data_IF_213560841008
#
_entry.id   IF_213560841008
#
_cell.length_a   1.000
_cell.length_b   1.000
_cell.length_c   1.000
_cell.angle_alpha   90.00
_cell.angle_beta   90.00
_cell.angle_gamma   90.00
#
_symmetry.space_group_name_H-M   'P 1'
#
loop_
_entity.id
_entity.type
_entity.pdbx_description
1 polymer ?
#
# COMPACT_ATOMS: atom_id res chain seq x y z
N UNK A 1 64.11 -21.34 11.55
CA UNK A 1 62.75 -20.74 11.46
C UNK A 1 61.70 -20.74 12.45
N UNK A 2 61.77 -19.29 12.88
CA UNK A 2 60.42 -18.90 14.29
C UNK A 2 60.58 -17.42 14.42
N UNK A 3 60.83 -16.75 13.09
CA UNK A 3 61.19 -15.37 13.17
C UNK A 3 59.57 -14.77 13.80
N UNK A 4 58.64 -15.38 13.30
CA UNK A 4 57.04 -14.65 13.96
C UNK A 4 56.96 -14.68 15.32
N UNK A 5 57.44 -15.85 15.94
CA UNK A 5 57.03 -16.15 17.30
C UNK A 5 58.21 -15.28 18.23
N UNK A 6 58.50 -13.88 17.97
CA UNK A 6 58.88 -13.17 19.24
C UNK A 6 57.85 -12.66 19.96
N UNK A 7 57.83 -12.50 20.72
CA UNK A 7 56.37 -11.83 21.62
C UNK A 7 56.24 -10.45 21.27
N UNK A 8 57.19 -9.67 20.85
CA UNK A 8 56.51 -8.30 20.10
C UNK A 8 55.95 -8.24 18.68
N UNK A 9 56.75 -9.04 17.73
CA UNK A 9 55.49 -9.46 16.47
C UNK A 9 54.37 -10.39 16.82
N UNK A 10 54.61 -10.66 17.56
CA UNK A 10 53.33 -11.89 17.97
C UNK A 10 51.86 -10.67 18.43
N UNK A 11 52.27 -10.28 19.12
CA UNK A 11 51.70 -8.68 20.12
C UNK A 11 51.06 -8.18 18.77
N UNK A 12 51.57 -7.37 17.73
CA UNK A 12 51.19 -6.44 16.48
C UNK A 12 50.77 -7.27 15.97
N UNK A 13 50.60 -8.81 15.64
CA UNK A 13 49.71 -9.48 14.51
C UNK A 13 48.79 -9.52 15.01
N UNK A 14 48.18 -10.24 16.50
CA UNK A 14 47.04 -9.95 17.24
C UNK A 14 46.40 -8.69 17.33
N UNK A 15 47.23 -7.38 17.06
CA UNK A 15 46.61 -6.13 17.44
C UNK A 15 46.11 -6.13 16.23
N UNK A 16 46.70 -5.90 14.89
CA UNK A 16 46.43 -6.01 13.58
C UNK A 16 44.93 -6.76 13.46
N UNK A 17 45.00 -8.24 13.68
CA UNK A 17 43.79 -9.33 13.55
C UNK A 17 42.55 -8.46 14.09
N UNK A 18 42.91 -7.90 15.51
CA UNK A 18 41.68 -7.51 16.33
C UNK A 18 41.18 -6.22 15.51
N UNK A 19 42.41 -5.26 15.10
CA UNK A 19 41.67 -4.05 14.74
C UNK A 19 41.19 -4.33 13.41
N UNK A 20 41.21 -5.63 12.54
CA UNK A 20 41.15 -5.67 11.34
C UNK A 20 39.41 -6.34 11.40
N UNK A 21 39.40 -7.07 12.69
CA UNK A 21 37.94 -7.68 12.94
C UNK A 21 36.69 -6.75 13.36
N UNK A 22 37.29 -5.67 14.16
CA UNK A 22 36.87 -4.37 14.73
C UNK A 22 35.90 -3.52 13.89
N UNK A 23 37.01 -3.01 12.63
CA UNK A 23 36.50 -2.71 11.63
C UNK A 23 35.74 -3.12 10.76
N UNK A 24 35.87 -4.58 10.61
CA UNK A 24 34.80 -5.35 9.98
C UNK A 24 33.13 -5.31 10.36
N UNK A 25 33.30 -5.70 11.51
CA UNK A 25 31.93 -5.60 12.50
C UNK A 25 31.37 -4.23 12.77
N UNK A 26 32.54 -2.76 12.42
CA UNK A 26 31.70 -1.42 12.26
C UNK A 26 30.94 -1.40 10.88
N UNK A 27 31.70 -2.04 9.60
CA UNK A 27 31.52 -1.73 8.35
C UNK A 27 29.97 -3.08 8.33
N UNK A 28 29.90 -3.83 8.99
CA UNK A 28 28.73 -4.65 8.56
C UNK A 28 27.71 -4.10 9.05
N UNK A 29 28.12 -3.39 10.27
CA UNK A 29 26.46 -2.84 10.77
C UNK A 29 26.31 -1.30 10.42
N UNK A 30 27.02 -0.45 10.20
CA UNK A 30 26.61 0.10 9.45
C UNK A 30 25.89 -0.05 7.89
N UNK A 31 26.16 -0.87 6.83
CA UNK A 31 26.07 -1.38 5.40
C UNK A 31 24.85 -2.28 5.50
N UNK A 32 24.61 -3.06 6.54
CA UNK A 32 23.53 -4.39 6.70
C UNK A 32 22.70 -3.66 7.69
N UNK A 33 23.03 -3.05 9.23
CA UNK A 33 21.78 -2.75 9.69
C UNK A 33 21.30 -2.11 9.83
N UNK A 34 22.26 -0.57 9.69
CA UNK A 34 21.55 0.94 10.32
C UNK A 34 20.55 1.69 9.25
N UNK A 35 20.60 0.85 7.98
CA UNK A 35 19.28 1.06 7.06
C UNK A 35 18.59 0.51 7.12
N UNK A 36 18.16 -0.74 7.76
CA UNK A 36 16.88 -1.78 8.16
C UNK A 36 16.25 -0.83 9.55
N UNK A 37 17.58 -0.24 10.55
CA UNK A 37 16.76 0.36 11.66
C UNK A 37 15.88 2.32 11.72
N UNK A 38 16.95 2.96 10.10
CA UNK A 38 16.39 3.64 9.54
C UNK A 38 14.92 3.97 8.78
N UNK A 39 15.50 2.76 8.40
CA UNK A 39 13.83 2.48 7.33
C UNK A 39 12.36 1.71 8.46
N UNK A 40 12.81 1.22 9.66
CA UNK A 40 11.50 0.87 10.65
C UNK A 40 11.51 1.94 11.55
N UNK A 41 12.41 2.90 11.66
CA UNK A 41 12.08 3.90 12.31
C UNK A 41 11.00 4.97 11.60
N UNK A 42 10.94 4.91 10.16
CA UNK A 42 9.89 5.65 9.36
C UNK A 42 8.75 4.92 9.42
N UNK A 43 8.50 3.76 9.94
CA UNK A 43 7.10 2.83 9.68
C UNK A 43 7.18 2.26 8.62
N UNK A 44 8.27 2.10 7.92
CA UNK A 44 8.51 1.61 7.10
C UNK A 44 9.33 0.33 6.82
N UNK A 45 9.07 -1.18 6.21
CA UNK A 45 9.78 -2.52 6.21
C UNK A 45 10.80 -2.53 5.69
N UNK A 46 11.68 -2.73 6.17
CA UNK A 46 12.99 -2.64 5.57
C UNK A 46 13.39 -4.74 4.62
N UNK A 47 13.18 -4.90 3.87
CA UNK A 47 14.06 -6.45 2.93
C UNK A 47 15.17 -6.10 3.18
N UNK A 48 15.65 -7.18 3.93
CA UNK A 48 16.91 -7.68 3.79
C UNK A 48 17.82 -8.07 2.51
N UNK A 49 16.48 -8.83 1.98
CA UNK A 49 17.33 -9.68 0.52
C UNK A 49 17.42 -8.40 -0.22
N UNK A 50 16.76 -7.61 -0.76
CA UNK A 50 17.09 -6.87 -1.87
C UNK A 50 17.40 -5.34 -1.17
N UNK A 51 17.46 -5.30 0.00
CA UNK A 51 17.95 -4.06 0.89
C UNK A 51 17.02 -2.96 0.14
N UNK A 52 16.18 -2.99 0.44
CA UNK A 52 14.91 -1.75 -0.06
C UNK A 52 14.37 -1.40 1.51
N UNK A 53 14.09 -0.25 0.89
CA UNK A 53 12.67 0.28 2.46
C UNK A 53 11.67 0.29 1.42
N UNK A 54 10.88 -0.77 1.81
CA UNK A 54 9.52 -0.50 1.51
C UNK A 54 8.31 0.06 2.08
N UNK A 55 7.45 0.33 1.65
CA UNK A 55 5.92 1.10 2.03
C UNK A 55 5.30 0.17 2.32
N UNK A 56 4.57 -0.51 3.57
CA UNK A 56 3.31 -1.57 3.47
C UNK A 56 2.31 -1.14 3.40
N UNK A 57 1.66 -1.27 2.36
CA UNK A 57 0.08 -0.93 1.73
C UNK A 57 -0.69 -1.25 2.12
N UNK A 58 -1.92 -1.33 2.49
CA UNK A 58 -2.72 -1.87 3.59
C UNK A 58 -3.87 -2.49 2.47
N UNK A 59 -4.46 -3.75 2.14
CA UNK A 59 -4.99 -4.72 1.05
C UNK A 59 -6.39 -3.59 1.01
N UNK A 60 -6.72 -2.88 1.98
CA UNK A 60 -8.38 -2.19 2.03
C UNK A 60 -7.76 -0.98 1.78
N UNK A 61 -6.98 -0.72 1.44
CA UNK A 61 -6.62 1.02 0.57
C UNK A 61 -6.69 0.27 -0.57
N UNK A 62 -6.23 -0.72 -0.94
CA UNK A 62 -6.00 -1.29 -2.59
C UNK A 62 -7.81 -1.32 -3.40
N UNK A 63 -8.31 -2.27 -2.28
CA UNK A 63 -9.30 -3.35 -2.75
C UNK A 63 -10.42 -2.64 -2.36
N UNK A 64 -10.84 -1.22 -1.12
CA UNK A 64 -12.33 -0.18 -1.23
C UNK A 64 -12.68 -1.57 -0.16
N UNK A 65 -11.77 -2.76 0.23
CA UNK A 65 -12.96 -3.63 1.66
C UNK A 65 -12.54 -3.06 2.69
N UNK A 66 -13.40 -2.37 3.92
CA UNK A 66 -12.53 -2.35 5.25
C UNK A 66 -12.17 -3.19 5.97
N UNK A 67 -11.04 -3.26 6.59
CA UNK A 67 -9.97 -3.87 7.26
C UNK A 67 -11.43 -5.12 8.79
N UNK A 68 -11.13 -6.04 8.73
CA UNK A 68 -11.81 -6.86 9.65
C UNK A 68 -13.48 -7.55 9.17
N UNK A 69 -13.52 -7.32 8.14
CA UNK A 69 -14.73 -7.58 7.48
C UNK A 69 -14.59 -8.64 6.56
N UNK A 70 -15.35 -10.19 6.38
CA UNK A 70 -15.47 -10.77 5.60
C UNK A 70 -15.43 -10.46 4.35
N UNK A 71 -15.23 -11.39 3.06
CA UNK A 71 -15.18 -10.97 2.13
C UNK A 71 -17.13 -10.87 1.94
N UNK A 72 -17.35 -12.12 2.20
CA UNK A 72 -19.16 -12.40 2.14
C UNK A 72 -20.01 -10.88 2.49
N UNK A 73 -19.99 -10.22 3.73
CA UNK A 73 -20.09 -9.23 4.16
C UNK A 73 -20.14 -7.82 3.41
N UNK A 74 -18.66 -7.92 3.27
CA UNK A 74 -18.40 -6.23 2.29
C UNK A 74 -19.51 -6.57 0.60
N UNK A 75 -19.17 -7.92 0.60
CA UNK A 75 -20.14 -8.04 -0.73
C UNK A 75 -21.56 -7.99 -0.74
N UNK A 76 -22.43 -8.44 0.32
CA UNK A 76 -23.87 -7.83 0.88
C UNK A 76 -24.29 -6.77 1.20
N UNK A 77 -23.11 -5.70 1.30
CA UNK A 77 -23.48 -4.50 1.59
C UNK A 77 -23.40 -4.19 0.36
N UNK A 78 -22.73 -3.49 -0.62
CA UNK A 78 -22.32 -3.57 -1.79
C UNK A 78 -23.38 -3.37 -3.00
N UNK A 79 -24.25 -5.18 -2.46
CA UNK A 79 -24.82 -5.54 -2.80
C UNK A 79 -26.43 -4.93 -3.10
N UNK A 80 -26.96 -4.76 -1.63
CA UNK A 80 -27.78 -3.84 -1.09
C UNK A 80 -27.73 -2.06 -1.66
N UNK A 81 -26.64 -1.87 -1.90
CA UNK A 81 -26.53 -0.14 -2.35
C UNK A 81 -26.69 -0.47 -4.14
N UNK A 82 -26.23 -1.05 -4.40
CA UNK A 82 -26.63 -1.68 -6.08
C UNK A 82 -28.30 -1.42 -6.14
N UNK A 83 -28.91 -2.49 -5.58
CA UNK A 83 -30.16 -2.36 -5.57
C UNK A 83 -31.19 -1.05 -5.03
N UNK A 84 -30.25 -0.55 -4.51
CA UNK A 84 -31.22 1.01 -4.13
C UNK A 84 -30.76 2.21 -5.09
N UNK A 85 -29.76 1.69 -5.63
CA UNK A 85 -29.28 2.97 -6.70
C UNK A 85 -30.33 2.60 -7.67
N UNK A 86 -30.81 1.16 -8.33
CA UNK A 86 -31.40 0.39 -9.55
C UNK A 86 -32.60 1.08 -9.14
N UNK A 87 -33.08 1.19 -8.00
CA UNK A 87 -34.36 1.65 -7.79
C UNK A 87 -34.69 2.96 -7.96
N UNK A 88 -33.66 4.02 -7.32
CA UNK A 88 -33.71 5.69 -7.42
C UNK A 88 -33.32 5.58 -9.04
N UNK A 89 -32.67 5.40 -9.76
CA UNK A 89 -32.72 5.25 -11.43
C UNK A 89 -33.91 5.11 -11.93
N UNK A 90 -34.67 3.93 -11.34
CA UNK A 90 -35.72 3.73 -11.96
C UNK A 90 -37.08 4.58 -11.97
N UNK A 91 -36.81 5.08 -10.44
CA UNK A 91 -37.75 5.83 -9.77
C UNK A 91 -37.43 7.65 -11.04
N UNK A 92 -35.86 8.18 -11.05
CA UNK A 92 -36.16 9.01 -11.96
C UNK A 92 -36.23 8.66 -12.93
N UNK A 93 -36.30 7.91 -13.79
CA UNK A 93 -36.82 7.08 -15.03
C UNK A 93 -38.04 7.43 -15.28
N UNK A 94 -38.92 6.96 -14.81
CA UNK A 94 -40.62 7.22 -14.74
C UNK A 94 -40.72 8.73 -14.55
N UNK A 95 -40.11 9.70 -13.98
CA UNK A 95 -40.24 11.11 -13.58
C UNK A 95 -39.98 11.61 -14.93
N UNK A 96 -39.09 11.26 -15.25
CA UNK A 96 -38.35 12.21 -16.92
C UNK A 96 -39.84 11.36 -17.53
N UNK A 97 -40.23 10.11 -18.09
CA UNK A 97 -40.73 9.43 -19.10
C UNK A 97 -42.30 10.77 -18.86
N UNK A 98 -42.87 10.79 -17.33
CA UNK A 98 -44.00 12.01 -16.97
C UNK A 98 -43.96 12.70 -17.66
N UNK A 99 -43.11 13.47 -16.93
CA UNK A 99 -42.38 15.14 -17.93
C UNK A 99 -42.38 14.78 -19.37
N UNK A 100 -42.20 13.99 -19.92
CA UNK A 100 -41.77 14.37 -21.53
C UNK A 100 -43.48 13.91 -22.00
N UNK A 101 -43.87 13.06 -21.47
CA UNK A 101 -45.65 12.77 -22.15
C UNK A 101 -46.49 14.26 -21.65
N UNK A 102 -46.19 14.86 -20.60
CA UNK A 102 -46.47 16.25 -20.11
C UNK A 102 -46.33 17.05 -21.29
N UNK A 103 -45.12 17.19 -21.82
CA UNK A 103 -44.27 18.48 -23.09
C UNK A 103 -44.71 17.71 -24.21
N UNK A 104 -44.76 16.55 -24.41
CA UNK A 104 -45.83 16.26 -25.65
C UNK A 104 -46.91 16.60 -26.23
N UNK A 105 -47.83 16.52 -25.14
CA UNK A 105 -49.28 16.63 -24.74
C UNK A 105 -49.24 18.14 -25.35
N UNK A 106 -48.84 19.19 -24.01
CA UNK A 106 -49.04 20.19 -24.21
C UNK A 106 -48.38 21.25 -25.93
N UNK A 107 -47.49 20.66 -26.27
CA UNK A 107 -46.97 20.86 -27.55
C UNK A 107 -47.92 20.33 -28.91
N UNK A 108 -48.30 19.04 -28.68
CA UNK A 108 -49.64 18.90 -29.64
C UNK A 108 -50.38 20.02 -28.84
N UNK A 109 -51.33 20.49 -28.33
CA UNK A 109 -52.51 21.43 -28.16
C UNK A 109 -51.88 22.88 -28.35
N UNK A 110 -50.27 22.88 -28.48
CA UNK A 110 -50.28 24.19 -29.34
C UNK A 110 -49.90 24.22 -30.28
N UNK A 111 -49.96 23.30 -31.19
CA UNK A 111 -50.02 23.30 -32.81
C UNK A 111 -50.84 23.74 -33.29
N UNK A 112 -51.15 24.80 -34.16
CA UNK A 112 -52.21 25.20 -34.87
C UNK A 112 -52.85 24.11 -36.08
N UNK A 113 -54.06 23.86 -36.17
CA UNK A 113 -54.21 22.97 -37.22
C UNK A 113 -54.14 23.96 -38.01
N UNK A 114 -53.16 23.07 -39.09
CA UNK A 114 -53.14 23.75 -40.42
C UNK A 114 -54.57 22.70 -41.82
#
# INVERSE_FOLDING_TARGET
MKRFLTFPRLAMIFFGLFGVTVVGIFALQDYWVAPGKRCEAAGKWYDMESRICAQPISIAQITGRPNGVSRAEASAEKNRELVRIEQDLAAQGRARAAEAERQKAALAAARPAA
#
